data_IF_037218743375
#
_entry.id   IF_037218743375
#
_cell.length_a   1.000
_cell.length_b   1.000
_cell.length_c   1.000
_cell.angle_alpha   90.00
_cell.angle_beta   90.00
_cell.angle_gamma   90.00
#
_symmetry.space_group_name_H-M   'P 1'
#
loop_
_entity.id
_entity.type
_entity.pdbx_description
1 polymer ?
#
# COMPACT_ATOMS: atom_id res chain seq x y z
N UNK A 1 -15.11 35.85 -15.96
CA UNK A 1 -15.82 34.37 -16.06
C UNK A 1 -14.66 33.46 -15.26
N UNK A 2 -15.87 32.85 -14.57
CA UNK A 2 -15.44 31.85 -13.21
C UNK A 2 -15.72 30.70 -13.89
N UNK A 3 -14.42 29.74 -14.14
CA UNK A 3 -14.13 29.08 -14.40
C UNK A 3 -14.75 27.84 -13.10
N UNK A 4 -15.50 27.08 -13.11
CA UNK A 4 -15.94 26.20 -11.67
C UNK A 4 -14.90 24.44 -11.85
N UNK A 5 -14.46 24.55 -10.77
CA UNK A 5 -13.22 23.28 -10.66
C UNK A 5 -14.44 22.03 -9.64
N UNK A 6 -14.96 21.26 -10.03
CA UNK A 6 -15.63 19.97 -9.67
C UNK A 6 -14.79 19.22 -8.79
N UNK A 7 -15.07 19.42 -7.61
CA UNK A 7 -14.43 18.41 -6.11
C UNK A 7 -14.68 16.59 -6.97
N UNK A 8 -14.18 16.03 -7.32
CA UNK A 8 -14.06 14.77 -7.53
C UNK A 8 -14.15 14.05 -6.41
N UNK A 9 -15.45 13.48 -5.45
CA UNK A 9 -15.51 12.84 -4.36
C UNK A 9 -15.17 11.40 -4.82
N UNK A 10 -14.19 10.58 -4.21
CA UNK A 10 -13.61 8.94 -4.69
C UNK A 10 -14.59 8.09 -4.08
N UNK A 11 -15.93 8.05 -5.05
CA UNK A 11 -16.82 6.47 -4.70
C UNK A 11 -16.03 5.11 -5.24
N UNK A 12 -15.91 3.89 -4.26
CA UNK A 12 -15.35 3.19 -5.09
C UNK A 12 -16.21 2.55 -5.87
N UNK A 13 -16.20 2.23 -7.30
CA UNK A 13 -17.05 1.60 -7.96
C UNK A 13 -16.51 0.23 -8.16
N UNK A 14 -17.51 -0.52 -8.01
CA UNK A 14 -17.51 -1.65 -8.42
C UNK A 14 -18.51 -1.90 -9.49
N UNK A 15 -17.57 -2.36 -10.84
CA UNK A 15 -17.77 -2.35 -12.18
C UNK A 15 -17.73 -3.68 -12.27
N UNK A 16 -18.97 -4.70 -12.77
CA UNK A 16 -19.23 -5.80 -13.08
C UNK A 16 -19.80 -5.90 -14.41
N UNK A 17 -18.60 -6.50 -15.87
CA UNK A 17 -18.40 -6.21 -16.66
C UNK A 17 -19.62 -7.61 -17.53
N UNK A 18 -20.52 -7.03 -18.22
CA UNK A 18 -21.76 -7.87 -18.98
C UNK A 18 -21.34 -8.26 -20.33
N UNK A 19 -20.99 -9.36 -21.23
CA UNK A 19 -20.72 -9.54 -22.88
C UNK A 19 -21.47 -8.87 -23.30
N UNK A 20 -20.41 -9.11 -24.60
CA UNK A 20 -21.96 -7.82 -26.07
C UNK A 20 -22.64 -8.50 -26.67
N UNK A 21 -23.88 -7.62 -27.02
CA UNK A 21 -23.55 -7.52 -28.70
C UNK A 21 -24.69 -6.60 -28.78
N UNK A 22 -24.40 -5.75 -30.31
CA UNK A 22 -24.92 -4.22 -30.56
C UNK A 22 -26.40 -4.61 -32.18
N UNK A 23 -26.73 -4.25 -32.60
CA UNK A 23 -27.33 -2.80 -32.61
C UNK A 23 -28.28 -2.60 -33.53
N UNK A 24 -29.10 -1.15 -33.01
CA UNK A 24 -29.78 0.05 -33.56
C UNK A 24 -29.95 0.76 -33.08
N UNK A 25 -30.07 2.13 -34.08
CA UNK A 25 -30.80 3.28 -33.81
C UNK A 25 -32.03 3.61 -34.84
N UNK A 26 -32.84 4.97 -34.36
CA UNK A 26 -32.76 6.08 -33.54
C UNK A 26 -34.56 6.24 -33.40
N UNK A 27 -34.76 7.74 -32.58
CA UNK A 27 -35.88 8.53 -32.76
C UNK A 27 -36.47 8.77 -31.11
N UNK A 28 -36.23 10.59 -31.18
CA UNK A 28 -37.03 11.57 -30.58
C UNK A 28 -37.82 11.72 -29.36
N UNK A 29 -37.57 12.16 -28.70
CA UNK A 29 -38.61 13.43 -28.08
C UNK A 29 -39.76 13.11 -27.34
N UNK A 30 -39.84 13.34 -25.70
CA UNK A 30 -40.82 14.61 -25.87
C UNK A 30 -40.73 14.99 -23.94
N UNK A 31 -40.31 16.13 -23.79
CA UNK A 31 -40.74 16.07 -22.01
C UNK A 31 -41.82 17.85 -22.18
N UNK A 32 -42.59 17.81 -21.36
CA UNK A 32 -43.66 18.52 -21.21
C UNK A 32 -44.07 18.79 -19.65
N UNK A 33 -44.09 19.75 -19.20
CA UNK A 33 -45.11 20.48 -18.11
C UNK A 33 -44.65 20.30 -17.00
N UNK A 34 -44.48 21.59 -16.58
CA UNK A 34 -45.19 22.81 -16.03
C UNK A 34 -45.44 22.77 -14.44
N UNK A 35 -46.21 23.35 -13.46
CA UNK A 35 -45.75 25.49 -13.72
C UNK A 35 -45.64 25.06 -12.43
N UNK A 36 -45.16 26.71 -12.11
CA UNK A 36 -45.25 27.60 -10.47
C UNK A 36 -46.44 28.15 -10.24
N UNK A 37 -46.10 28.96 -8.80
CA UNK A 37 -45.82 28.99 -7.78
C UNK A 37 -47.10 29.48 -6.77
N UNK A 38 -46.79 30.40 -5.74
CA UNK A 38 -47.54 31.04 -4.74
C UNK A 38 -47.82 30.68 -3.66
N UNK A 39 -46.70 31.54 -2.28
CA UNK A 39 -47.05 32.71 -1.92
C UNK A 39 -48.06 33.07 -1.10
N UNK A 40 -47.80 32.95 0.25
CA UNK A 40 -48.60 34.31 1.47
C UNK A 40 -47.93 34.19 2.75
N UNK A 41 -47.52 35.29 3.21
CA UNK A 41 -46.97 35.70 4.31
C UNK A 41 -48.18 35.79 5.55
N UNK A 42 -47.32 35.73 6.60
CA UNK A 42 -47.70 36.75 7.49
C UNK A 42 -46.52 36.68 9.09
N UNK A 43 -46.44 38.08 9.23
CA UNK A 43 -46.61 39.18 10.37
C UNK A 43 -47.13 38.51 11.75
N UNK A 44 -46.32 39.04 12.76
CA UNK A 44 -45.48 39.93 13.73
C UNK A 44 -45.35 39.98 15.21
N UNK A 45 -44.35 40.48 15.71
CA UNK A 45 -44.57 40.75 17.05
C UNK A 45 -43.98 40.40 18.25
N UNK A 46 -43.49 40.54 19.54
CA UNK A 46 -42.22 41.76 19.83
C UNK A 46 -41.47 41.84 21.18
N UNK A 47 -40.85 42.63 21.65
CA UNK A 47 -40.82 43.16 22.77
C UNK A 47 -39.73 42.04 24.42
N UNK A 48 -38.42 42.51 24.10
CA UNK A 48 -37.89 42.70 25.16
C UNK A 48 -37.17 41.78 26.87
N UNK A 49 -36.46 41.51 26.99
CA UNK A 49 -35.92 40.59 28.44
C UNK A 49 -34.31 40.64 27.86
N UNK A 50 -33.22 41.24 29.35
CA UNK A 50 -32.04 41.14 28.95
C UNK A 50 -31.62 39.75 29.91
N UNK A 51 -30.49 39.47 29.36
CA UNK A 51 -29.50 38.76 29.67
C UNK A 51 -29.52 37.82 30.91
N UNK A 52 -28.92 36.64 30.88
CA UNK A 52 -28.20 35.59 31.41
C UNK A 52 -27.28 34.49 30.56
N UNK A 53 -25.98 34.43 30.75
CA UNK A 53 -24.57 33.99 30.14
C UNK A 53 -25.04 32.39 29.61
N UNK A 54 -24.60 32.50 28.16
CA UNK A 54 -23.89 31.04 27.93
C UNK A 54 -22.55 31.61 27.30
N UNK A 55 -21.27 31.39 27.59
CA UNK A 55 -20.09 31.17 27.18
C UNK A 55 -20.74 30.07 25.74
N UNK A 56 -21.40 30.20 24.79
CA UNK A 56 -20.75 29.11 23.73
C UNK A 56 -19.70 28.65 23.26
N UNK A 57 -19.22 28.06 23.39
CA UNK A 57 -17.78 27.17 23.30
C UNK A 57 -18.02 27.24 21.71
N UNK A 58 -18.14 28.09 20.44
CA UNK A 58 -18.14 27.93 19.34
C UNK A 58 -17.25 26.62 18.52
N UNK A 59 -17.62 25.26 18.76
CA UNK A 59 -17.20 24.55 17.72
C UNK A 59 -17.88 25.49 16.13
N UNK A 60 -16.45 25.07 15.83
CA UNK A 60 -16.27 25.91 14.25
C UNK A 60 -16.83 25.02 13.18
N UNK A 61 -17.52 26.38 12.66
CA UNK A 61 -18.67 26.09 12.47
C UNK A 61 -18.01 25.26 10.71
N UNK A 62 -19.14 24.41 9.80
CA UNK A 62 -18.12 23.37 8.87
C UNK A 62 -17.46 24.48 7.77
N UNK A 63 -18.15 25.55 7.71
CA UNK A 63 -17.43 26.35 6.47
C UNK A 63 -15.67 26.67 6.85
N UNK A 64 -15.60 26.80 8.70
CA UNK A 64 -14.22 27.18 8.52
C UNK A 64 -13.67 25.64 8.06
N UNK A 65 -13.72 24.47 7.72
CA UNK A 65 -13.53 23.18 7.50
C UNK A 65 -13.58 23.35 6.09
N UNK A 66 -14.32 23.57 5.12
CA UNK A 66 -13.97 23.63 3.72
C UNK A 66 -13.28 25.06 3.15
N UNK A 67 -12.81 25.71 4.13
CA UNK A 67 -11.58 26.54 3.14
C UNK A 67 -10.58 26.05 2.44
N UNK A 68 -10.29 26.02 1.36
CA UNK A 68 -9.21 25.74 0.65
C UNK A 68 -8.11 25.40 1.67
N UNK A 69 -7.31 24.48 2.17
CA UNK A 69 -6.00 24.63 2.37
C UNK A 69 -5.03 25.25 1.32
N UNK A 70 -5.06 26.29 1.47
CA UNK A 70 -3.53 26.32 0.17
C UNK A 70 -2.56 25.74 0.82
N UNK A 71 -2.21 24.42 -0.25
CA UNK A 71 -1.34 23.72 -0.03
C UNK A 71 0.32 24.44 -0.43
N UNK A 72 0.58 24.71 0.55
CA UNK A 72 2.25 25.14 0.20
C UNK A 72 2.63 25.50 -1.01
N UNK A 73 3.16 25.82 -1.95
CA UNK A 73 4.04 25.82 -3.12
C UNK A 73 5.01 25.00 -3.34
N UNK A 74 5.47 24.38 -1.89
CA UNK A 74 6.62 23.26 -1.81
C UNK A 74 6.26 21.98 -1.62
N UNK A 75 4.74 21.74 -1.10
CA UNK A 75 4.22 20.35 -1.09
C UNK A 75 3.95 19.19 -2.46
N UNK A 76 4.94 18.95 -2.80
CA UNK A 76 5.10 18.00 -3.75
C UNK A 76 3.69 16.73 -3.72
N UNK A 77 3.12 16.59 -4.56
CA UNK A 77 2.22 15.77 -4.61
C UNK A 77 2.97 14.31 -4.82
N UNK A 78 3.14 13.54 -3.90
CA UNK A 78 3.73 12.22 -3.78
C UNK A 78 3.35 11.04 -4.21
N UNK A 79 1.78 11.16 -5.27
CA UNK A 79 1.45 10.30 -5.76
C UNK A 79 1.70 10.05 -7.68
N UNK A 80 2.63 11.67 -8.50
CA UNK A 80 3.16 11.47 -9.54
C UNK A 80 4.56 12.36 -9.18
N UNK A 81 5.06 12.98 -8.00
CA UNK A 81 6.87 13.30 -7.98
C UNK A 81 7.59 12.60 -8.28
N UNK A 82 8.39 12.81 -8.98
CA UNK A 82 10.24 12.27 -8.77
C UNK A 82 11.18 13.28 -8.11
N UNK A 83 11.00 14.69 -7.14
CA UNK A 83 11.76 15.82 -6.35
C UNK A 83 12.51 14.65 -5.62
N UNK A 84 13.55 15.60 -5.85
CA UNK A 84 14.74 14.65 -5.31
C UNK A 84 15.59 13.50 -5.59
N UNK A 85 14.86 12.37 -6.89
CA UNK A 85 15.71 11.87 -7.80
C UNK A 85 16.92 11.49 -8.48
N UNK A 86 18.16 11.05 -7.86
CA UNK A 86 19.19 10.99 -8.64
C UNK A 86 19.83 12.61 -8.09
N UNK A 87 19.66 13.20 -6.89
CA UNK A 87 20.04 15.28 -6.99
C UNK A 87 21.43 14.41 -6.63
N UNK A 88 21.69 13.91 -5.49
CA UNK A 88 22.93 13.68 -4.42
C UNK A 88 22.61 12.30 -4.03
N UNK A 89 23.53 11.84 -3.62
CA UNK A 89 24.03 10.34 -2.55
C UNK A 89 23.55 11.12 -0.76
N UNK A 90 23.04 9.49 -0.33
CA UNK A 90 22.65 10.05 1.05
C UNK A 90 24.02 10.36 1.79
N UNK A 91 24.27 10.90 3.00
CA UNK A 91 25.43 10.79 3.83
C UNK A 91 25.89 9.44 4.49
N UNK A 92 27.07 9.43 3.95
CA UNK A 92 28.12 8.10 4.34
C UNK A 92 27.75 7.33 5.56
N UNK A 93 27.38 7.78 6.64
CA UNK A 93 26.66 7.00 7.53
C UNK A 93 25.25 6.49 7.64
N UNK A 94 24.45 6.87 6.20
CA UNK A 94 23.19 6.49 6.29
C UNK A 94 23.29 5.00 4.85
N UNK A 95 24.14 5.62 4.18
CA UNK A 95 25.48 4.45 3.03
C UNK A 95 25.46 3.30 3.67
N UNK A 96 26.57 3.37 4.77
CA UNK A 96 27.35 2.52 5.85
C UNK A 96 26.19 1.64 6.62
N UNK A 97 24.87 2.15 6.85
CA UNK A 97 24.09 1.29 7.04
C UNK A 97 22.91 0.40 6.91
N UNK A 98 22.45 1.26 5.25
CA UNK A 98 22.24 0.68 4.54
C UNK A 98 22.81 -0.64 3.52
N UNK A 99 24.29 -0.39 2.99
CA UNK A 99 25.19 -1.48 2.83
C UNK A 99 25.45 -2.57 3.80
N UNK A 100 24.92 -2.70 5.09
CA UNK A 100 25.52 -3.46 5.49
C UNK A 100 25.38 -4.84 5.52
N UNK A 101 25.97 -6.09 5.42
CA UNK A 101 25.59 -7.61 5.05
C UNK A 101 24.55 -8.49 6.15
N UNK A 102 23.55 -8.46 5.40
CA UNK A 102 22.68 -9.39 6.07
C UNK A 102 23.08 -10.34 7.38
N UNK A 103 22.30 -10.01 8.40
CA UNK A 103 22.70 -11.20 9.26
C UNK A 103 22.02 -12.71 8.74
N UNK A 104 22.73 -13.91 8.60
CA UNK A 104 22.33 -14.90 7.99
C UNK A 104 21.08 -15.89 8.58
N UNK A 105 21.41 -15.43 10.29
CA UNK A 105 20.24 -15.92 11.14
C UNK A 105 19.10 -15.31 10.87
N UNK A 106 18.64 -14.06 10.07
CA UNK A 106 17.38 -13.28 10.23
C UNK A 106 16.93 -13.87 8.73
N UNK A 107 17.57 -14.52 7.78
CA UNK A 107 17.32 -14.97 6.29
C UNK A 107 16.48 -16.25 6.53
N UNK A 108 15.49 -16.24 6.17
CA UNK A 108 14.36 -17.55 6.19
C UNK A 108 14.70 -17.73 4.40
N UNK A 109 14.22 -19.19 4.90
CA UNK A 109 14.25 -20.27 3.22
C UNK A 109 12.39 -20.24 3.20
N UNK A 110 11.56 -20.47 2.12
CA UNK A 110 10.71 -21.10 1.82
C UNK A 110 10.72 -22.64 1.76
N UNK A 111 9.71 -23.31 1.43
CA UNK A 111 10.06 -24.73 0.84
C UNK A 111 10.45 -25.16 -0.42
N UNK A 112 10.29 -23.97 -1.22
CA UNK A 112 10.72 -24.26 -2.42
C UNK A 112 11.95 -23.61 -2.68
N UNK A 113 12.51 -23.16 -1.71
CA UNK A 113 14.15 -23.19 -1.63
C UNK A 113 14.44 -21.42 -2.11
N UNK A 114 13.26 -20.93 -1.76
CA UNK A 114 13.54 -18.79 -2.46
C UNK A 114 13.75 -18.93 -0.66
N UNK A 115 15.11 -17.96 -0.95
CA UNK A 115 15.80 -17.38 0.50
C UNK A 115 14.91 -16.02 0.29
N UNK A 116 14.87 -15.20 1.64
CA UNK A 116 13.84 -13.98 1.74
C UNK A 116 14.60 -13.63 3.25
N UNK A 117 14.57 -12.07 3.40
CA UNK A 117 14.46 -11.50 4.76
C UNK A 117 12.97 -11.12 4.94
N UNK A 118 12.44 -11.50 6.54
CA UNK A 118 11.46 -10.96 6.83
C UNK A 118 11.03 -9.48 6.66
N UNK A 119 10.04 -9.28 6.33
CA UNK A 119 9.53 -7.36 5.96
C UNK A 119 10.09 -6.26 7.20
N UNK A 120 9.52 -6.96 8.43
CA UNK A 120 10.19 -6.17 9.75
C UNK A 120 11.54 -5.54 9.54
N UNK A 121 12.79 -6.56 9.28
CA UNK A 121 13.95 -6.84 9.16
C UNK A 121 14.19 -5.26 8.10
N UNK A 122 13.63 -5.04 7.14
CA UNK A 122 14.09 -3.80 5.81
C UNK A 122 13.20 -2.83 7.03
N UNK A 123 12.15 -2.47 7.44
CA UNK A 123 11.89 -1.81 8.06
C UNK A 123 12.59 -0.89 9.43
N UNK A 124 13.09 -2.08 10.12
CA UNK A 124 14.08 -1.87 11.27
C UNK A 124 15.74 -0.97 10.34
N UNK A 125 16.13 -1.66 9.13
CA UNK A 125 17.23 -0.86 8.32
C UNK A 125 17.09 0.60 8.34
N UNK A 126 15.69 0.22 7.65
CA UNK A 126 15.24 2.15 7.13
C UNK A 126 15.20 2.85 8.61
N UNK A 127 14.32 2.74 9.68
CA UNK A 127 14.25 3.30 10.89
C UNK A 127 16.00 3.58 11.05
N UNK A 128 16.62 2.64 11.35
CA UNK A 128 18.15 2.58 11.66
C UNK A 128 18.49 3.98 10.85
N UNK A 129 18.46 3.48 9.27
CA UNK A 129 19.12 4.35 8.80
C UNK A 129 18.87 6.41 8.66
N UNK A 130 17.54 6.15 8.42
CA UNK A 130 16.96 7.57 8.04
C UNK A 130 16.59 8.04 9.51
N UNK A 131 15.94 7.09 10.59
CA UNK A 131 15.18 7.58 11.82
C UNK A 131 13.81 7.05 11.37
N UNK A 132 13.02 6.93 12.41
CA UNK A 132 11.44 6.71 12.43
C UNK A 132 10.68 8.50 11.95
N UNK A 133 10.05 8.17 10.70
CA UNK A 133 9.58 9.65 10.29
C UNK A 133 10.69 10.01 8.94
N UNK A 134 11.53 9.66 9.21
CA UNK A 134 12.15 9.99 7.84
C UNK A 134 12.34 9.18 6.84
N UNK A 135 11.54 8.48 6.71
CA UNK A 135 10.78 7.66 5.46
C UNK A 135 9.30 7.27 5.42
N UNK A 136 8.91 6.99 4.57
CA UNK A 136 7.70 6.76 4.19
C UNK A 136 6.99 6.04 2.49
N UNK A 137 5.98 5.31 2.48
CA UNK A 137 5.67 4.82 0.98
C UNK A 137 4.43 5.67 0.89
N UNK A 138 4.40 6.23 -0.47
CA UNK A 138 3.73 7.28 -0.77
C UNK A 138 3.00 6.17 -1.92
N UNK A 139 1.33 5.87 -1.64
CA UNK A 139 0.59 5.19 -2.73
C UNK A 139 0.67 5.91 -4.22
N UNK A 140 0.76 5.03 -5.20
CA UNK A 140 0.69 5.83 -6.36
C UNK A 140 -0.58 4.78 -7.50
N UNK A 141 -1.35 5.94 -7.94
CA UNK A 141 -2.27 5.18 -8.27
C UNK A 141 -3.31 4.74 -7.51
N UNK A 142 -4.46 4.12 -8.29
CA UNK A 142 -5.31 2.73 -7.61
C UNK A 142 -4.57 1.25 -6.88
N UNK A 143 -5.89 1.07 -6.10
CA UNK A 143 -5.95 -0.78 -5.91
C UNK A 143 -6.12 -1.15 -7.60
N UNK A 144 -5.57 -2.21 -7.84
CA UNK A 144 -5.91 -3.21 -9.17
C UNK A 144 -6.30 -4.37 -8.41
N UNK A 145 -7.52 -4.63 -8.67
CA UNK A 145 -7.96 -5.71 -7.16
C UNK A 145 -8.72 -7.05 -8.52
N UNK A 146 -8.26 -7.99 -8.78
CA UNK A 146 -8.68 -9.17 -8.84
C UNK A 146 -9.23 -10.53 -8.41
N UNK A 147 -10.26 -10.68 -8.42
CA UNK A 147 -11.20 -11.87 -8.00
C UNK A 147 -10.18 -12.70 -6.33
N UNK A 148 -8.21 -12.84 -6.74
CA UNK A 148 -8.08 -13.43 -5.72
C UNK A 148 -6.46 -12.73 -5.78
N UNK A 149 -6.47 -11.19 -5.79
CA UNK A 149 -4.95 -10.74 -5.96
C UNK A 149 -5.67 -9.20 -6.03
N UNK A 150 -4.24 -8.42 -5.23
CA UNK A 150 -4.78 -7.02 -5.01
C UNK A 150 -3.23 -6.74 -5.43
N UNK A 151 -2.84 -5.46 -6.38
CA UNK A 151 -2.13 -5.33 -6.36
C UNK A 151 -1.92 -3.50 -6.81
N UNK A 152 -0.77 -3.02 -6.33
CA UNK A 152 -0.40 -1.36 -6.65
C UNK A 152 0.85 -0.39 -6.70
N UNK A 153 1.19 0.20 -6.90
CA UNK A 153 2.19 1.20 -6.85
C UNK A 153 2.86 1.86 -6.13
N UNK A 154 3.62 1.89 -5.22
CA UNK A 154 4.53 2.48 -3.95
C UNK A 154 5.45 3.06 -4.26
N UNK A 155 6.03 4.48 -3.98
CA UNK A 155 7.12 5.36 -4.17
C UNK A 155 7.56 5.16 -3.08
N UNK A 156 8.94 4.60 -2.65
CA UNK A 156 9.87 4.90 -1.42
C UNK A 156 10.29 6.25 -1.25
N UNK A 157 10.11 7.15 -0.12
CA UNK A 157 10.54 8.75 -0.32
C UNK A 157 11.09 8.37 1.21
N UNK A 158 12.59 8.80 1.27
CA UNK A 158 13.33 9.66 2.58
C UNK A 158 13.75 10.51 2.56
N UNK A 159 13.81 11.42 3.67
CA UNK A 159 14.15 12.50 3.70
C UNK A 159 13.77 13.42 2.93
N UNK A 160 12.27 13.01 2.25
CA UNK A 160 11.80 14.24 1.33
C UNK A 160 12.38 14.07 -0.07
N UNK A 161 12.74 13.12 -0.10
CA UNK A 161 13.26 13.00 -1.69
C UNK A 161 12.39 11.81 -2.09
N UNK A 162 12.53 11.38 -3.35
CA UNK A 162 11.79 10.56 -4.52
C UNK A 162 13.45 9.04 -4.04
N UNK A 163 13.09 8.03 -4.21
CA UNK A 163 14.05 6.95 -3.95
C UNK A 163 13.55 5.94 -4.84
N UNK A 164 12.74 5.19 -5.23
CA UNK A 164 12.07 4.05 -5.59
C UNK A 164 10.53 4.34 -5.91
N UNK A 165 10.57 3.43 -6.69
CA UNK A 165 8.68 3.35 -7.45
C UNK A 165 9.02 1.50 -6.98
N UNK A 166 8.20 1.10 -6.93
CA UNK A 166 7.60 -0.62 -7.46
C UNK A 166 6.44 -0.96 -6.88
N UNK A 167 6.10 -2.13 -7.85
CA UNK A 167 4.60 -2.22 -7.77
C UNK A 167 4.41 -3.31 -6.80
N UNK A 168 3.64 -3.51 -5.57
CA UNK A 168 3.70 -4.68 -4.57
C UNK A 168 2.35 -5.19 -4.78
N UNK A 169 2.37 -6.46 -4.32
CA UNK A 169 0.77 -7.47 -4.43
C UNK A 169 0.88 -8.28 -3.83
N UNK A 170 -0.05 -8.70 -3.20
CA UNK A 170 -0.74 -9.97 -2.01
C UNK A 170 -1.66 -10.48 -2.80
N UNK A 171 -1.90 -12.00 -2.41
CA UNK A 171 -3.15 -12.95 -2.98
C UNK A 171 -3.93 -12.71 -1.86
N UNK A 172 -4.95 -13.28 -1.79
CA UNK A 172 -6.21 -13.03 -0.90
C UNK A 172 -6.99 -14.55 -1.04
N UNK A 173 -7.76 -15.17 -0.15
CA UNK A 173 -8.50 -16.44 -0.56
C UNK A 173 -10.05 -15.79 -0.63
N UNK A 174 -10.57 -14.82 0.03
CA UNK A 174 -12.03 -14.09 0.01
C UNK A 174 -11.68 -12.93 0.59
N UNK A 175 -12.98 -11.68 -0.17
CA UNK A 175 -12.83 -10.68 0.12
C UNK A 175 -12.52 -10.30 1.58
N UNK A 176 -13.23 -10.63 2.34
CA UNK A 176 -13.21 -10.82 3.95
C UNK A 176 -11.68 -10.08 4.82
N UNK A 177 -10.58 -11.00 3.47
CA UNK A 177 -9.37 -10.70 3.87
C UNK A 177 -8.66 -9.90 2.52
N UNK A 178 -9.22 -8.84 2.20
CA UNK A 178 -9.29 -7.58 1.32
C UNK A 178 -8.03 -6.55 2.47
N UNK A 179 -8.48 -6.41 2.93
CA UNK A 179 -8.16 -5.51 4.31
C UNK A 179 -6.26 -5.76 4.67
N UNK A 180 -6.35 -7.28 5.10
CA UNK A 180 -5.36 -7.73 5.25
C UNK A 180 -4.32 -8.07 3.99
N UNK A 181 -4.92 -8.37 2.85
CA UNK A 181 -3.90 -8.16 1.52
C UNK A 181 -3.38 -6.94 1.26
N UNK A 182 -4.15 -5.78 1.63
CA UNK A 182 -3.51 -4.13 1.16
C UNK A 182 -2.13 -4.35 1.95
N UNK A 183 -2.29 -4.50 3.35
CA UNK A 183 -1.19 -4.32 4.10
C UNK A 183 0.21 -5.08 3.41
N UNK A 184 -0.25 -6.14 3.05
CA UNK A 184 0.33 -7.11 2.45
C UNK A 184 1.42 -6.79 0.88
N UNK A 185 0.36 -6.20 0.18
CA UNK A 185 0.25 -5.27 -1.31
C UNK A 185 2.02 -3.95 -0.26
N UNK A 186 1.38 -3.71 0.46
CA UNK A 186 2.49 -2.48 1.02
C UNK A 186 3.60 -3.18 1.30
N UNK A 187 3.95 -3.83 1.96
CA UNK A 187 4.90 -4.33 2.75
C UNK A 187 5.50 -4.85 1.11
N UNK A 188 4.90 -5.43 0.40
CA UNK A 188 5.66 -6.36 -0.72
C UNK A 188 6.25 -5.38 -1.55
N UNK A 189 5.92 -4.30 -1.75
CA UNK A 189 6.37 -3.06 -2.46
C UNK A 189 7.63 -2.50 -1.94
N UNK A 190 7.46 -2.26 -0.27
CA UNK A 190 8.96 -1.92 0.55
C UNK A 190 10.43 -2.57 -0.03
N UNK A 191 10.16 -3.52 0.37
CA UNK A 191 10.99 -4.35 0.54
C UNK A 191 11.49 -4.56 -1.19
N UNK A 192 10.99 -4.37 -2.00
CA UNK A 192 11.41 -4.07 -3.69
C UNK A 192 11.74 -2.40 -3.88
N UNK A 193 11.71 -1.54 -3.53
CA UNK A 193 12.21 -0.74 -3.18
C UNK A 193 13.16 0.13 -2.88
N UNK A 194 13.19 -1.21 -1.14
CA UNK A 194 14.89 -1.30 -0.06
C UNK A 194 16.26 -1.88 -1.18
N UNK A 195 15.36 -2.69 -2.57
CA UNK A 195 16.58 -3.14 -3.31
C UNK A 195 17.21 -2.13 -3.69
N UNK A 196 16.83 -0.55 -4.55
CA UNK A 196 17.44 0.51 -4.95
C UNK A 196 18.19 1.21 -3.94
N UNK A 197 18.21 0.87 -2.56
CA UNK A 197 19.08 1.50 -1.92
C UNK A 197 19.96 0.43 -1.44
N UNK A 198 20.55 -0.66 -2.25
CA UNK A 198 21.52 -1.74 -1.70
C UNK A 198 21.52 -2.26 -0.68
N UNK A 199 19.89 -2.24 -0.30
CA UNK A 199 19.49 -3.09 1.64
C UNK A 199 19.58 -4.93 0.95
N UNK A 200 19.86 -5.85 1.83
CA UNK A 200 19.43 -6.97 1.38
C UNK A 200 19.90 -7.33 0.14
N UNK A 201 20.67 -6.95 -0.74
CA UNK A 201 21.34 -7.36 -2.35
C UNK A 201 21.23 -8.75 -2.70
N UNK A 202 22.56 -9.32 -1.61
CA UNK A 202 23.26 -10.13 -1.64
C UNK A 202 22.01 -11.40 -1.38
N UNK A 203 20.98 -11.21 -1.32
CA UNK A 203 19.32 -12.40 -1.48
C UNK A 203 19.27 -12.72 -2.79
N UNK A 204 19.69 -11.86 -3.62
CA UNK A 204 19.76 -12.26 -5.46
C UNK A 204 21.00 -12.33 -5.58
N UNK A 205 22.19 -12.50 -5.47
CA UNK A 205 23.12 -13.17 -5.33
C UNK A 205 23.09 -14.57 -5.66
N UNK A 206 23.39 -15.47 -7.20
CA UNK A 206 23.27 -16.94 -6.78
C UNK A 206 24.68 -17.28 -6.15
N UNK A 207 25.82 -16.63 -6.06
CA UNK A 207 26.60 -17.05 -5.17
C UNK A 207 26.70 -17.10 -3.75
N UNK A 208 26.10 -16.28 -3.37
CA UNK A 208 25.41 -16.33 -1.85
C UNK A 208 24.55 -17.37 -1.48
N UNK A 209 23.35 -17.33 -2.34
CA UNK A 209 22.42 -18.44 -2.12
C UNK A 209 22.97 -19.73 -2.26
N UNK A 210 23.50 -20.16 -3.08
CA UNK A 210 24.21 -21.64 -2.86
C UNK A 210 24.77 -21.40 -1.95
N UNK A 211 25.68 -20.47 -1.25
CA UNK A 211 26.65 -20.63 0.06
C UNK A 211 25.52 -20.53 1.21
N UNK A 212 24.76 -19.70 1.18
CA UNK A 212 23.69 -19.77 2.62
C UNK A 212 23.08 -21.26 2.54
N UNK A 213 22.31 -21.92 1.61
CA UNK A 213 21.92 -23.22 1.45
C UNK A 213 22.46 -24.04 1.90
N UNK A 214 23.98 -24.07 1.23
CA UNK A 214 24.99 -25.48 1.75
C UNK A 214 25.00 -25.04 3.07
N UNK A 215 25.14 -24.36 3.93
CA UNK A 215 25.45 -24.02 4.92
C UNK A 215 24.63 -23.72 6.25
N UNK A 216 23.56 -23.02 6.01
CA UNK A 216 22.36 -23.43 7.11
C UNK A 216 20.85 -23.87 6.80
N UNK A 217 21.06 -24.38 5.01
CA UNK A 217 19.78 -25.11 4.87
C UNK A 217 19.86 -26.34 4.28
N UNK A 218 18.56 -27.34 4.59
CA UNK A 218 18.64 -28.68 4.11
C UNK A 218 17.40 -29.09 3.11
N UNK A 219 17.58 -30.40 2.13
CA UNK A 219 16.56 -30.54 1.64
C UNK A 219 16.27 -31.71 1.87
N UNK A 220 15.11 -32.10 2.09
CA UNK A 220 14.31 -33.10 2.78
C UNK A 220 13.09 -33.85 2.14
N UNK A 221 12.91 -35.13 1.70
CA UNK A 221 11.45 -35.62 1.53
C UNK A 221 10.70 -35.05 2.60
N UNK A 222 9.33 -34.80 2.05
CA UNK A 222 8.20 -34.53 2.89
C UNK A 222 7.02 -34.98 2.15
N UNK A 223 6.40 -35.72 3.17
CA UNK A 223 5.32 -36.00 2.93
C UNK A 223 4.13 -35.06 3.59
N UNK A 224 2.72 -35.16 2.14
CA UNK A 224 1.63 -33.88 2.54
C UNK A 224 0.69 -34.80 3.41
N UNK A 225 0.55 -33.97 4.77
CA UNK A 225 -0.22 -35.40 5.75
C UNK A 225 -2.10 -35.95 5.37
N UNK A 226 -2.48 -35.00 4.11
CA UNK A 226 -3.58 -34.94 3.97
C UNK A 226 -3.49 -36.20 2.18
N UNK A 227 -3.10 -35.63 1.56
CA UNK A 227 -2.80 -36.08 0.03
C UNK A 227 -1.54 -37.86 0.22
N UNK A 228 -0.87 -37.61 1.40
CA UNK A 228 0.44 -38.56 0.97
C UNK A 228 1.14 -38.49 0.01
N UNK A 229 1.31 -37.51 -0.86
CA UNK A 229 2.36 -36.88 -1.94
C UNK A 229 3.55 -36.86 -1.37
N UNK A 230 4.42 -37.53 -1.63
CA UNK A 230 5.87 -36.93 -1.08
C UNK A 230 6.31 -35.73 -2.39
N UNK A 231 7.23 -34.87 -1.89
CA UNK A 231 8.14 -34.20 -2.94
C UNK A 231 9.13 -33.27 -1.73
N UNK A 232 10.52 -32.95 -2.68
CA UNK A 232 11.49 -32.55 -2.10
C UNK A 232 11.18 -30.84 -1.50
N UNK A 233 11.42 -30.86 -0.44
CA UNK A 233 11.37 -29.49 -0.10
C UNK A 233 12.19 -28.60 0.74
N UNK A 234 12.72 -27.34 0.99
CA UNK A 234 13.73 -27.10 1.66
C UNK A 234 13.51 -26.49 3.25
N UNK A 235 14.27 -26.35 3.52
CA UNK A 235 14.27 -26.07 5.79
C UNK A 235 15.01 -25.95 6.03
N UNK A 236 15.20 -24.82 7.09
CA UNK A 236 16.39 -24.46 7.71
C UNK A 236 16.95 -25.81 8.48
N UNK A 237 18.16 -25.82 8.63
CA UNK A 237 18.56 -27.10 9.76
C UNK A 237 18.46 -27.17 10.87
N UNK A 238 17.96 -26.48 11.14
CA UNK A 238 17.51 -26.20 13.15
C UNK A 238 15.77 -26.39 12.98
N UNK A 239 15.21 -25.62 11.90
CA UNK A 239 13.96 -25.86 12.09
C UNK A 239 13.15 -27.06 11.24
N UNK A 240 12.06 -27.29 11.76
CA UNK A 240 11.13 -28.62 11.21
C UNK A 240 10.17 -28.06 10.01
N UNK A 241 9.92 -28.94 9.16
CA UNK A 241 8.65 -28.63 8.34
C UNK A 241 7.04 -27.67 9.21
N UNK A 242 6.60 -27.28 8.54
CA UNK A 242 5.12 -26.76 9.19
C UNK A 242 4.28 -27.92 8.10
N UNK A 243 3.11 -28.02 9.21
CA UNK A 243 1.92 -28.57 8.44
C UNK A 243 1.62 -27.67 7.04
N UNK A 244 1.38 -28.30 5.78
CA UNK A 244 0.84 -29.79 5.85
C UNK A 244 1.77 -31.31 5.39
N UNK A 245 3.05 -31.04 5.81
CA UNK A 245 4.36 -31.52 5.40
C UNK A 245 5.00 -32.10 6.47
N UNK A 246 5.21 -32.86 6.28
CA UNK A 246 5.59 -34.16 7.50
C UNK A 246 7.18 -34.59 6.68
N UNK A 247 8.19 -34.68 7.83
CA UNK A 247 9.55 -34.96 7.35
C UNK A 247 9.21 -36.57 7.12
N UNK A 248 9.58 -37.07 6.25
CA UNK A 248 10.43 -38.60 5.78
C UNK A 248 11.45 -39.32 5.28
N UNK A 249 12.32 -37.85 5.44
CA UNK A 249 13.87 -38.37 5.23
C UNK A 249 14.83 -37.28 4.53
N UNK A 250 16.26 -37.29 4.83
CA UNK A 250 17.00 -36.43 4.08
C UNK A 250 16.83 -36.69 2.20
N UNK A 251 17.18 -35.71 2.10
CA UNK A 251 16.69 -35.91 0.42
C UNK A 251 18.28 -36.01 -0.33
#
# INVERSE_FOLDING_TARGET
MKVAATRSVATTRIVKIKKDTNPRAPTTDTSSYNADPVNANSTSNTTDGKSYTSESSYFPSTEQFDSPIEEPEESHNWSTSFHGLSTQPFPAEVADILLQPVNPEDVEIKPDGLIYLPEIKYRRILNKAFGPGGWGLAPRGEHSISAKNISREYALVCHGRFVSQARGEQDFFDITGLPTASEGCKSNALMRCCKDLGVASELWDPVFIRKFKKKYCVEVWAEHVLTKKKKKLWRKKDESLEYPYKETGMA
#
